data_IF_098527552033
#
_entry.id   IF_098527552033
#
_cell.length_a   1.000
_cell.length_b   1.000
_cell.length_c   1.000
_cell.angle_alpha   90.00
_cell.angle_beta   90.00
_cell.angle_gamma   90.00
#
_symmetry.space_group_name_H-M   'P 1'
#
loop_
_entity.id
_entity.type
_entity.pdbx_description
1 polymer ?
#
# COMPACT_ATOMS: atom_id res chain seq x y z
N UNK A 1 2.44 -25.26 -12.00
CA UNK A 1 0.72 -25.19 -12.41
C UNK A 1 0.68 -24.22 -11.10
N UNK A 2 1.03 -23.61 -10.06
CA UNK A 2 0.92 -23.10 -8.85
C UNK A 2 0.76 -21.18 -9.65
N UNK A 3 1.50 -21.06 -10.67
CA UNK A 3 1.50 -20.01 -11.33
C UNK A 3 0.76 -19.54 -12.86
N UNK A 4 -0.58 -20.71 -13.04
CA UNK A 4 -1.19 -20.46 -13.91
C UNK A 4 -2.63 -20.14 -13.15
N UNK A 5 -2.86 -20.12 -11.44
CA UNK A 5 -3.99 -20.48 -10.78
C UNK A 5 -3.90 -19.30 -10.38
N UNK A 6 -2.74 -18.19 -10.64
CA UNK A 6 -2.49 -17.06 -9.32
C UNK A 6 -3.23 -15.79 -10.11
N UNK A 7 -3.73 -15.48 -10.98
CA UNK A 7 -4.40 -14.42 -11.49
C UNK A 7 -5.88 -14.63 -11.07
N UNK A 8 -6.30 -16.32 -11.21
CA UNK A 8 -7.60 -16.89 -10.65
C UNK A 8 -8.02 -16.42 -9.12
N UNK A 9 -6.71 -16.82 -8.31
CA UNK A 9 -6.86 -15.77 -6.88
C UNK A 9 -6.67 -14.76 -6.79
N UNK A 10 -6.30 -14.07 -7.59
CA UNK A 10 -6.10 -12.77 -7.35
C UNK A 10 -7.42 -12.00 -7.61
N UNK A 11 -8.26 -12.98 -8.74
CA UNK A 11 -9.74 -12.45 -8.60
C UNK A 11 -10.70 -12.58 -8.27
N UNK A 12 -10.31 -13.59 -7.74
CA UNK A 12 -10.85 -14.40 -6.44
C UNK A 12 -11.14 -13.76 -5.02
N UNK A 13 -10.00 -12.95 -4.66
CA UNK A 13 -9.52 -12.03 -3.48
C UNK A 13 -10.04 -10.36 -4.31
N UNK A 14 -10.32 -10.33 -5.30
CA UNK A 14 -11.23 -9.14 -5.39
C UNK A 14 -12.73 -9.02 -5.21
N UNK A 15 -12.97 -10.08 -5.69
CA UNK A 15 -14.41 -10.59 -5.52
C UNK A 15 -15.12 -10.92 -3.91
N UNK A 16 -13.99 -11.64 -3.38
CA UNK A 16 -14.06 -11.16 -1.55
C UNK A 16 -14.43 -10.05 -1.09
N UNK A 17 -14.13 -8.92 -1.77
CA UNK A 17 -14.01 -7.58 -0.83
C UNK A 17 -15.47 -7.39 -0.82
N UNK A 18 -16.37 -7.15 -1.71
CA UNK A 18 -18.13 -6.73 -1.64
C UNK A 18 -18.36 -7.78 -0.23
N UNK A 19 -17.74 -9.18 0.10
CA UNK A 19 -18.52 -9.28 1.11
C UNK A 19 -17.67 -8.99 2.44
N UNK A 20 -16.47 -9.33 2.37
CA UNK A 20 -15.67 -9.10 3.74
C UNK A 20 -15.77 -7.62 4.01
N UNK A 21 -15.82 -6.51 3.06
CA UNK A 21 -16.06 -5.37 3.33
C UNK A 21 -17.06 -4.84 3.28
N UNK A 22 -17.64 -4.82 2.11
CA UNK A 22 -18.58 -4.00 1.67
C UNK A 22 -20.07 -4.64 2.49
N UNK A 23 -20.66 -6.17 2.42
CA UNK A 23 -21.51 -6.29 3.17
C UNK A 23 -20.95 -6.68 4.87
N UNK A 24 -20.08 -6.81 5.08
CA UNK A 24 -20.26 -6.97 6.56
C UNK A 24 -20.23 -5.24 7.35
N UNK A 25 -19.57 -4.25 6.49
CA UNK A 25 -20.10 -2.52 6.95
C UNK A 25 -21.13 -2.23 6.67
N UNK A 26 -22.18 -2.95 5.92
CA UNK A 26 -23.40 -2.20 5.96
C UNK A 26 -23.92 -3.17 6.79
N UNK A 27 -23.93 -4.60 7.28
CA UNK A 27 -24.66 -5.43 8.32
C UNK A 27 -24.51 -4.99 9.52
N UNK A 28 -22.85 -4.55 10.36
CA UNK A 28 -22.44 -4.23 11.17
C UNK A 28 -22.87 -2.53 11.48
N UNK A 29 -23.34 -2.09 10.41
CA UNK A 29 -23.85 -0.20 10.93
C UNK A 29 -22.71 0.35 10.42
N UNK A 30 -21.54 0.28 9.83
CA UNK A 30 -20.82 1.10 9.66
C UNK A 30 -20.96 2.14 8.96
N UNK A 31 -21.34 1.87 6.93
CA UNK A 31 -21.81 2.32 5.87
C UNK A 31 -22.94 3.06 6.54
N UNK A 32 -24.20 2.88 7.37
CA UNK A 32 -25.16 3.82 7.35
C UNK A 32 -24.54 4.89 8.26
N UNK A 33 -24.08 4.50 9.90
CA UNK A 33 -23.02 5.52 10.04
C UNK A 33 -22.75 6.46 9.59
N UNK A 34 -22.00 6.12 8.73
CA UNK A 34 -20.84 7.22 8.04
C UNK A 34 -21.88 8.07 6.65
N UNK A 35 -23.13 7.55 6.45
CA UNK A 35 -24.07 8.17 5.22
C UNK A 35 -24.91 9.54 6.51
N UNK A 36 -25.32 8.85 7.36
CA UNK A 36 -26.08 9.36 8.84
C UNK A 36 -25.51 10.84 8.95
N UNK A 37 -24.02 10.61 9.68
CA UNK A 37 -23.21 11.77 10.04
C UNK A 37 -22.95 12.70 8.80
N UNK A 38 -22.51 12.08 7.29
CA UNK A 38 -22.39 12.86 6.84
C UNK A 38 -23.83 14.14 6.60
N UNK A 39 -24.88 13.25 6.11
CA UNK A 39 -25.98 13.90 6.02
C UNK A 39 -26.72 14.97 7.22
N UNK A 40 -26.17 14.57 8.27
CA UNK A 40 -26.11 15.33 9.90
C UNK A 40 -25.10 16.83 9.71
N UNK A 41 -24.00 16.64 8.96
CA UNK A 41 -23.08 17.33 9.06
C UNK A 41 -22.90 17.94 10.44
N UNK A 42 -22.75 16.78 11.29
CA UNK A 42 -21.94 17.09 12.31
C UNK A 42 -21.62 15.71 12.71
N UNK A 43 -20.31 15.71 13.13
CA UNK A 43 -19.08 15.07 13.23
C UNK A 43 -19.45 14.06 15.00
N UNK A 44 -19.15 12.78 15.16
CA UNK A 44 -19.97 12.68 16.68
C UNK A 44 -19.21 13.02 17.86
N UNK A 45 -18.20 13.98 17.95
CA UNK A 45 -17.84 14.68 18.78
C UNK A 45 -18.77 15.97 18.92
N UNK A 46 -19.51 16.00 18.36
CA UNK A 46 -20.42 17.92 18.18
C UNK A 46 -19.85 18.51 16.64
N UNK A 47 -18.58 18.48 16.29
CA UNK A 47 -17.78 18.99 15.28
C UNK A 47 -18.33 19.52 14.40
N UNK A 48 -19.03 20.35 13.64
CA UNK A 48 -19.00 20.82 12.54
C UNK A 48 -18.24 20.05 11.58
N UNK A 49 -19.66 19.53 10.51
CA UNK A 49 -18.78 18.70 9.66
C UNK A 49 -18.59 19.81 7.68
N UNK A 50 -17.05 19.77 8.01
CA UNK A 50 -17.25 20.69 6.29
C UNK A 50 -17.86 19.70 5.08
N UNK A 51 -18.78 20.24 4.57
CA UNK A 51 -19.40 19.63 3.08
C UNK A 51 -19.58 19.92 2.33
N UNK A 52 -18.62 21.13 2.08
CA UNK A 52 -18.02 22.16 1.07
C UNK A 52 -16.78 22.20 0.45
N UNK A 53 -16.39 21.60 -0.72
CA UNK A 53 -15.08 21.02 -0.95
C UNK A 53 -14.40 21.88 -2.37
N UNK A 54 -15.38 21.90 -3.15
CA UNK A 54 -15.30 22.31 -4.38
C UNK A 54 -16.19 22.58 -5.48
N UNK A 55 -17.58 22.44 -4.55
CA UNK A 55 -18.55 22.98 -5.52
C UNK A 55 -19.37 21.88 -6.29
N UNK A 56 -18.98 20.86 -6.07
CA UNK A 56 -19.71 19.95 -7.15
C UNK A 56 -20.51 18.65 -6.17
N UNK A 57 -21.66 18.73 -6.20
CA UNK A 57 -22.60 18.22 -4.97
C UNK A 57 -21.97 16.73 -5.04
N UNK A 58 -21.69 15.66 -5.45
CA UNK A 58 -21.40 14.06 -5.74
C UNK A 58 -20.09 14.31 -5.36
N UNK A 59 -18.60 14.96 -5.84
CA UNK A 59 -17.73 15.08 -4.99
C UNK A 59 -17.97 15.69 -3.73
N UNK A 60 -18.28 16.34 -3.46
CA UNK A 60 -18.75 17.25 -2.12
C UNK A 60 -19.17 15.83 -1.08
N UNK A 61 -20.15 15.34 -1.40
CA UNK A 61 -20.83 14.27 -0.40
C UNK A 61 -19.53 12.81 -0.62
N UNK A 62 -19.02 12.62 -1.81
CA UNK A 62 -17.78 11.67 -1.56
C UNK A 62 -16.94 11.75 -0.42
N UNK A 63 -15.99 13.42 -0.89
CA UNK A 63 -15.18 13.91 0.20
C UNK A 63 -15.50 13.82 1.46
N UNK A 64 -16.71 14.04 1.51
CA UNK A 64 -17.19 14.46 2.91
C UNK A 64 -17.45 13.07 3.83
N UNK A 65 -18.14 12.12 3.13
CA UNK A 65 -17.60 10.46 3.19
C UNK A 65 -16.74 10.27 4.04
N UNK A 66 -15.38 10.28 3.22
CA UNK A 66 -13.96 9.59 3.22
C UNK A 66 -13.32 10.59 4.40
N UNK A 67 -13.66 11.69 5.07
CA UNK A 67 -13.30 12.71 6.16
C UNK A 67 -13.96 11.99 7.25
N UNK A 68 -15.37 12.07 7.10
CA UNK A 68 -15.94 10.85 8.32
C UNK A 68 -15.60 9.80 8.39
N UNK A 69 -15.15 8.88 7.44
CA UNK A 69 -14.62 7.58 7.26
C UNK A 69 -12.81 7.55 8.28
N UNK A 70 -12.44 8.53 8.20
CA UNK A 70 -11.03 8.86 8.40
C UNK A 70 -11.20 9.94 10.12
N UNK A 71 -12.23 10.45 10.02
CA UNK A 71 -12.18 11.13 11.10
C UNK A 71 -11.64 10.61 12.92
N UNK A 72 -12.33 9.29 12.81
CA UNK A 72 -11.32 8.43 14.04
C UNK A 72 -10.27 8.25 14.57
N UNK A 73 -9.34 8.01 13.00
CA UNK A 73 -7.48 8.24 12.50
C UNK A 73 -7.76 9.21 13.29
N UNK A 74 -7.63 10.44 12.13
CA UNK A 74 -7.39 11.92 12.27
C UNK A 74 -7.23 12.15 13.78
N UNK A 75 -8.39 12.21 14.32
CA UNK A 75 -8.71 13.02 15.83
C UNK A 75 -8.60 12.08 16.66
N UNK A 76 -7.50 11.05 16.76
CA UNK A 76 -7.17 10.17 18.12
C UNK A 76 -8.00 9.19 18.81
N UNK A 77 -9.69 9.36 18.53
CA UNK A 77 -10.38 8.80 18.55
C UNK A 77 -10.66 7.07 19.53
N UNK A 78 -9.88 6.44 18.61
CA UNK A 78 -9.66 5.00 18.94
C UNK A 78 -8.52 4.42 18.51
N UNK A 79 -7.58 3.84 20.04
CA UNK A 79 -5.97 4.17 20.03
C UNK A 79 -5.92 2.36 19.39
N UNK A 80 -6.78 1.72 19.61
CA UNK A 80 -6.19 0.38 18.59
C UNK A 80 -6.39 0.62 16.97
N UNK A 81 -6.96 1.64 16.66
CA UNK A 81 -7.87 2.11 15.30
C UNK A 81 -6.24 2.74 14.49
N UNK A 82 -6.16 3.47 15.51
CA UNK A 82 -4.47 4.28 15.05
C UNK A 82 -3.12 3.57 14.90
N UNK A 83 -3.12 2.66 16.05
CA UNK A 83 -1.98 2.05 15.88
C UNK A 83 -2.04 0.85 14.75
N UNK A 84 -3.35 0.32 14.35
CA UNK A 84 -3.13 0.02 13.18
C UNK A 84 -3.04 0.61 11.75
N UNK A 85 -3.70 1.86 12.02
CA UNK A 85 -3.46 2.74 10.60
C UNK A 85 -2.41 2.79 10.27
N UNK A 86 -1.12 3.13 11.56
CA UNK A 86 0.71 3.29 10.97
C UNK A 86 0.69 2.31 10.41
N UNK A 87 0.50 0.76 10.84
CA UNK A 87 1.02 -0.62 9.93
C UNK A 87 0.64 -0.40 8.27
N UNK A 88 -1.09 -0.45 8.30
CA UNK A 88 -1.46 -0.53 7.54
C UNK A 88 -0.72 0.85 5.81
N UNK A 89 -0.56 1.92 6.57
CA UNK A 89 -0.21 3.37 6.21
C UNK A 89 0.99 3.14 5.38
N UNK A 90 1.91 2.05 6.07
CA UNK A 90 3.53 2.16 5.60
C UNK A 90 3.21 0.44 4.63
N UNK A 91 2.21 0.03 4.92
CA UNK A 91 2.16 -1.66 4.07
C UNK A 91 1.47 -0.78 2.57
N UNK A 92 0.76 -0.10 2.84
CA UNK A 92 0.14 0.57 1.70
C UNK A 92 1.20 1.63 0.74
N UNK A 93 1.52 2.33 1.19
CA UNK A 93 2.83 3.54 0.68
C UNK A 93 3.94 2.39 0.13
N UNK A 94 4.07 1.17 0.81
CA UNK A 94 5.62 0.28 0.29
C UNK A 94 4.77 -0.58 -1.24
N UNK A 95 3.19 -0.83 -1.00
CA UNK A 95 3.12 -1.62 -2.12
C UNK A 95 2.52 -0.61 -3.01
N UNK A 96 2.38 0.53 -3.07
CA UNK A 96 1.80 1.51 -3.78
C UNK A 96 3.33 1.96 -5.01
N UNK A 97 3.84 1.74 -3.86
CA UNK A 97 5.80 1.85 -4.60
C UNK A 97 5.64 0.89 -5.54
N UNK A 98 5.76 -0.20 -4.81
CA UNK A 98 6.08 -1.15 -6.11
C UNK A 98 5.02 -1.63 -7.30
N UNK A 99 3.38 -0.92 -7.33
CA UNK A 99 2.64 -0.73 -8.53
C UNK A 99 3.33 0.23 -9.33
N UNK A 100 4.01 1.37 -8.34
CA UNK A 100 4.31 2.87 -9.55
C UNK A 100 5.48 2.10 -10.26
N UNK A 101 6.40 1.74 -9.60
CA UNK A 101 7.82 0.98 -10.27
C UNK A 101 7.57 -0.07 -11.44
N UNK A 102 6.45 -0.51 -11.36
CA UNK A 102 5.99 -1.79 -12.82
C UNK A 102 5.28 -1.50 -13.32
N UNK A 103 4.48 -0.17 -12.75
CA UNK A 103 4.00 0.67 -14.29
C UNK A 103 5.01 1.42 -15.13
N UNK A 104 6.06 1.73 -14.57
CA UNK A 104 6.63 2.69 -15.14
C UNK A 104 7.82 2.15 -16.30
N UNK A 105 7.72 0.64 -15.97
CA UNK A 105 8.75 -0.26 -16.76
C UNK A 105 8.05 -0.48 -18.15
N UNK A 106 8.97 -0.16 -19.16
CA UNK A 106 9.00 -0.08 -20.25
C UNK A 106 7.83 -1.46 -20.93
N UNK A 107 8.05 -2.51 -20.44
CA UNK A 107 7.36 -3.72 -20.39
C UNK A 107 5.91 -3.68 -20.05
N UNK A 108 5.50 -2.83 -19.26
CA UNK A 108 4.22 -2.42 -18.83
C UNK A 108 3.41 -1.63 -19.51
N UNK A 109 4.09 -0.72 -20.08
CA UNK A 109 3.97 0.53 -21.19
C UNK A 109 2.38 -0.05 -21.74
N UNK A 110 1.86 1.06 -22.00
CA UNK A 110 0.81 1.05 -22.73
C UNK A 110 -0.66 0.18 -21.99
N UNK A 111 -0.12 -0.98 -21.39
CA UNK A 111 -1.30 -1.81 -20.66
C UNK A 111 -2.17 -1.23 -19.44
N UNK A 112 -3.27 -2.14 -19.11
CA UNK A 112 -4.30 -1.56 -17.94
C UNK A 112 -3.66 -1.21 -16.95
N UNK A 113 -2.25 -1.87 -16.94
CA UNK A 113 -1.82 -1.95 -15.48
C UNK A 113 -0.73 -0.99 -15.12
N UNK A 114 -0.49 -0.18 -16.46
CA UNK A 114 0.58 1.09 -16.24
C UNK A 114 -0.41 2.41 -15.91
N UNK A 115 -1.63 1.95 -16.05
CA UNK A 115 -2.56 3.23 -15.70
C UNK A 115 -2.59 3.20 -14.19
N UNK A 116 -1.85 4.30 -13.02
CA UNK A 116 -1.81 3.92 -12.07
C UNK A 116 -3.31 4.99 -11.27
N UNK A 117 -3.25 5.93 -11.67
CA UNK A 117 -4.12 7.10 -11.60
C UNK A 117 -5.59 6.21 -11.24
N UNK A 118 -6.07 5.48 -12.14
CA UNK A 118 -7.70 4.84 -11.81
C UNK A 118 -7.34 4.13 -10.77
N UNK A 119 -6.89 2.98 -10.67
CA UNK A 119 -6.06 2.31 -9.69
C UNK A 119 -6.08 2.74 -8.39
N UNK A 120 -5.24 4.06 -8.56
CA UNK A 120 -5.37 4.68 -6.74
C UNK A 120 -6.13 5.22 -6.30
N UNK A 121 -7.23 5.80 -7.15
CA UNK A 121 -8.46 6.80 -6.77
C UNK A 121 -9.11 5.60 -6.13
N UNK A 122 -9.50 4.27 -7.19
CA UNK A 122 -9.92 3.18 -6.59
C UNK A 122 -9.26 2.28 -5.24
N UNK A 123 -8.30 2.24 -5.04
CA UNK A 123 -8.17 2.18 -3.54
C UNK A 123 -8.16 2.97 -2.53
N UNK A 124 -8.95 4.11 -2.97
CA UNK A 124 -9.15 5.70 -1.98
C UNK A 124 -10.13 5.16 -1.78
N UNK A 125 -12.03 5.13 -3.08
CA UNK A 125 -12.86 5.12 -2.89
C UNK A 125 -13.16 3.62 -2.82
N UNK A 126 -12.57 2.58 -2.96
CA UNK A 126 -13.35 1.38 -3.42
C UNK A 126 -12.77 0.03 -1.77
N UNK A 127 -10.89 0.90 -1.37
CA UNK A 127 -10.29 -0.09 -1.13
C UNK A 127 -8.80 -0.35 -1.61
N UNK A 128 -7.94 -0.46 -1.24
CA UNK A 128 -6.56 -0.55 -1.06
C UNK A 128 -6.71 -2.38 -1.27
N UNK A 129 -7.45 -3.45 -0.52
CA UNK A 129 -7.65 -4.97 -0.54
C UNK A 129 -8.26 -4.90 -2.38
N UNK A 130 -9.57 -4.02 -2.23
CA UNK A 130 -9.61 -4.15 -4.17
C UNK A 130 -8.59 -4.18 -5.08
N UNK A 131 -8.01 -2.64 -5.06
CA UNK A 131 -7.41 -2.77 -6.49
C UNK A 131 -6.28 -3.30 -6.09
N UNK A 132 -5.67 -3.55 -5.25
CA UNK A 132 -4.42 -4.59 -4.98
C UNK A 132 -4.15 -5.81 -5.89
N UNK A 133 -5.35 -6.90 -5.57
CA UNK A 133 -5.74 -7.78 -6.55
C UNK A 133 -6.30 -7.66 -7.94
N UNK A 134 -6.93 -6.38 -8.07
CA UNK A 134 -7.41 -5.95 -9.30
C UNK A 134 -6.01 -5.73 -10.25
N UNK A 135 -5.28 -4.68 -9.85
CA UNK A 135 -4.15 -4.64 -10.17
C UNK A 135 -3.12 -5.57 -9.97
N UNK A 136 -2.90 -6.79 -9.48
CA UNK A 136 -1.65 -7.99 -9.35
C UNK A 136 -2.85 -8.80 -10.77
N UNK A 137 -4.07 -8.79 -10.78
CA UNK A 137 -4.06 -9.68 -12.12
C UNK A 137 -4.42 -8.85 -13.12
N UNK A 138 -4.46 -7.70 -13.56
CA UNK A 138 -4.46 -7.29 -14.62
C UNK A 138 -2.81 -7.04 -15.35
N UNK A 139 -2.13 -7.15 -14.39
CA UNK A 139 -0.50 -6.99 -14.46
C UNK A 139 -0.14 -8.42 -15.07
N UNK A 140 -0.39 -9.59 -14.36
CA UNK A 140 -0.27 -10.66 -14.58
C UNK A 140 -0.72 -10.96 -16.05
N UNK A 141 -1.70 -10.83 -16.17
CA UNK A 141 -2.46 -11.36 -17.78
C UNK A 141 -1.56 -10.12 -18.78
N UNK A 142 -1.34 -8.71 -19.26
CA UNK A 142 -0.97 -8.27 -19.72
C UNK A 142 0.25 -7.57 -19.62
N UNK A 143 1.11 -7.78 -18.33
CA UNK A 143 2.60 -7.18 -18.68
C UNK A 143 3.79 -8.09 -19.39
N UNK A 144 4.50 -7.98 -20.23
CA UNK A 144 5.97 -8.57 -20.38
C UNK A 144 6.70 -8.65 -19.35
N UNK A 145 6.72 -7.82 -18.07
CA UNK A 145 7.47 -7.63 -17.14
C UNK A 145 7.23 -8.80 -15.96
N UNK A 146 5.92 -9.26 -15.89
CA UNK A 146 5.18 -10.70 -15.43
C UNK A 146 5.48 -11.86 -16.24
N UNK A 147 5.69 -11.82 -16.83
CA UNK A 147 5.75 -13.38 -18.01
C UNK A 147 7.13 -13.86 -19.28
N UNK A 148 7.86 -12.30 -19.47
CA UNK A 148 9.49 -12.52 -19.62
C UNK A 148 10.33 -11.20 -19.13
N UNK A 149 10.55 -11.59 -18.08
CA UNK A 149 11.95 -10.31 -17.20
C UNK A 149 12.61 -9.95 -18.32
N UNK A 150 13.10 -9.42 -18.86
CA UNK A 150 14.79 -8.89 -19.36
C UNK A 150 14.47 -7.38 -19.66
N UNK A 151 16.07 -6.98 -19.66
CA UNK A 151 16.13 -5.79 -19.35
C UNK A 151 15.52 -4.32 -19.67
N UNK A 152 15.01 -4.85 -21.53
CA UNK A 152 14.28 -4.17 -21.81
C UNK A 152 12.94 -3.72 -21.01
N UNK A 153 12.29 -4.93 -21.04
CA UNK A 153 11.07 -4.64 -20.59
C UNK A 153 11.20 -3.93 -19.12
N UNK A 154 12.18 -4.61 -18.19
CA UNK A 154 12.37 -3.96 -16.91
C UNK A 154 12.97 -2.59 -17.10
N UNK A 155 13.26 -1.73 -17.76
CA UNK A 155 13.80 -0.61 -18.02
C UNK A 155 12.84 0.61 -17.39
N UNK A 156 12.98 1.45 -16.30
CA UNK A 156 12.60 2.55 -15.65
C UNK A 156 13.58 3.50 -16.52
N UNK A 157 12.62 5.08 -16.87
CA UNK A 157 13.48 5.82 -16.97
C UNK A 157 14.18 6.38 -15.81
N UNK A 158 15.25 6.82 -15.73
CA UNK A 158 16.21 7.56 -14.60
C UNK A 158 15.92 8.66 -13.94
N UNK A 159 15.54 9.79 -14.97
CA UNK A 159 14.42 10.98 -14.31
C UNK A 159 13.33 10.82 -13.50
N UNK A 160 12.59 9.24 -13.58
CA UNK A 160 11.70 8.79 -12.69
C UNK A 160 12.21 8.37 -11.53
N UNK A 161 13.16 7.59 -11.91
CA UNK A 161 13.55 7.00 -10.71
C UNK A 161 14.34 7.94 -9.56
N UNK A 162 15.00 9.16 -9.96
CA UNK A 162 15.16 10.13 -9.01
C UNK A 162 14.64 11.10 -8.62
N UNK A 163 13.18 11.11 -9.26
CA UNK A 163 11.89 11.90 -8.53
C UNK A 163 11.47 10.70 -7.69
N UNK A 164 11.50 9.84 -7.39
CA UNK A 164 10.32 8.96 -7.27
C UNK A 164 10.76 8.58 -5.29
N UNK A 165 11.41 9.01 -4.68
CA UNK A 165 11.55 9.46 -3.23
C UNK A 165 11.07 10.97 -2.90
N UNK A 166 11.34 11.58 -3.63
CA UNK A 166 10.99 12.98 -2.89
C UNK A 166 9.19 13.19 -3.88
N UNK A 167 8.95 12.62 -4.96
CA UNK A 167 7.41 12.76 -5.04
C UNK A 167 6.78 11.75 -3.82
N UNK A 168 6.98 10.71 -3.80
CA UNK A 168 6.56 9.89 -2.49
C UNK A 168 6.75 10.36 -1.24
N UNK A 169 7.72 11.53 -0.96
CA UNK A 169 7.73 12.40 0.43
C UNK A 169 6.80 13.45 0.26
N UNK A 170 6.61 14.09 -0.77
CA UNK A 170 5.61 15.20 -1.09
C UNK A 170 4.08 14.42 -1.26
N UNK A 171 3.85 13.71 -2.29
CA UNK A 171 2.87 13.35 -2.53
C UNK A 171 1.91 12.23 -1.29
N UNK A 172 3.17 11.83 -0.70
CA UNK A 172 1.81 10.40 0.43
C UNK A 172 2.61 10.67 1.50
N UNK A 173 4.16 11.23 2.17
CA UNK A 173 4.06 11.53 3.24
C UNK A 173 4.02 12.33 4.16
N UNK A 174 4.15 13.89 3.65
CA UNK A 174 3.40 14.87 3.51
C UNK A 174 2.23 15.25 4.44
N UNK A 175 1.04 14.63 3.31
CA UNK A 175 -0.18 14.55 3.59
C UNK A 175 -0.63 13.31 4.99
N UNK A 176 0.05 12.29 4.84
CA UNK A 176 -0.17 11.28 5.73
C UNK A 176 0.00 11.80 7.35
N UNK A 177 1.47 12.37 7.36
CA UNK A 177 1.55 12.95 8.56
C UNK A 177 0.96 14.20 8.87
N UNK A 178 0.66 15.04 7.93
CA UNK A 178 -0.01 16.24 8.16
C UNK A 178 -1.76 16.06 8.54
N UNK A 179 -2.24 14.96 8.48
CA UNK A 179 -3.50 14.00 8.56
C UNK A 179 -3.50 14.01 10.41
N UNK A 180 -2.51 13.54 10.76
CA UNK A 180 -2.02 12.73 12.27
C UNK A 180 -1.49 13.94 13.24
N UNK A 181 -1.09 14.91 12.65
CA UNK A 181 -0.88 15.98 13.51
C UNK A 181 -1.45 16.22 15.03
N UNK A 182 -1.13 16.39 15.86
CA UNK A 182 -1.97 16.01 17.07
C UNK A 182 -2.90 18.35 17.32
N UNK A 183 -3.89 18.06 17.79
CA UNK A 183 -4.74 19.42 17.96
C UNK A 183 -3.83 20.46 18.82
N UNK A 184 -3.95 22.18 18.01
CA UNK A 184 -2.85 22.99 18.25
C UNK A 184 -3.89 24.18 18.49
N UNK A 185 -3.50 25.02 18.14
CA UNK A 185 -3.67 26.87 17.70
C UNK A 185 -4.22 26.40 16.67
N UNK A 186 -3.02 26.37 15.76
CA UNK A 186 -3.07 26.12 14.70
C UNK A 186 -3.78 25.13 14.05
N UNK A 187 -3.97 23.77 14.27
CA UNK A 187 -4.57 22.12 13.74
C UNK A 187 -5.55 21.95 14.42
N UNK A 188 -6.92 23.53 14.22
CA UNK A 188 -8.60 23.29 14.87
C UNK A 188 -9.08 22.69 13.90
N UNK A 189 -9.96 21.31 14.41
CA UNK A 189 -10.63 20.89 13.39
C UNK A 189 -11.21 21.06 11.78
N UNK A 190 -11.71 22.05 11.70
CA UNK A 190 -11.87 22.35 10.68
C UNK A 190 -10.51 22.55 10.10
N UNK A 191 -9.36 22.55 10.16
CA UNK A 191 -7.66 22.38 9.15
C UNK A 191 -8.20 21.00 9.35
N UNK A 192 -8.02 20.27 10.12
CA UNK A 192 -7.59 18.61 10.01
C UNK A 192 -8.63 18.02 9.16
N UNK A 193 -9.69 18.38 9.04
CA UNK A 193 -10.84 17.99 8.16
C UNK A 193 -10.18 18.06 6.36
N UNK A 194 -10.19 19.09 6.00
CA UNK A 194 -8.91 19.77 5.28
C UNK A 194 -7.85 18.98 4.77
N UNK A 195 -6.93 18.62 5.99
CA UNK A 195 -5.73 17.55 5.70
C UNK A 195 -5.96 16.23 5.59
N UNK A 196 -7.27 15.96 5.83
CA UNK A 196 -8.23 14.26 5.65
C UNK A 196 -8.20 14.59 4.13
N UNK A 197 -9.07 15.19 3.65
CA UNK A 197 -9.49 15.37 2.69
C UNK A 197 -8.24 15.71 0.99
N UNK A 198 -7.41 16.25 1.45
CA UNK A 198 -6.07 16.82 0.81
C UNK A 198 -5.20 15.20 1.13
N UNK A 199 -5.18 14.78 1.93
CA UNK A 199 -4.53 13.51 1.83
C UNK A 199 -5.24 12.41 1.01
N UNK A 200 -6.59 12.30 0.51
CA UNK A 200 -7.69 11.57 -0.20
C UNK A 200 -6.84 10.88 -1.51
N UNK A 201 -6.65 12.24 -2.52
CA UNK A 201 -6.07 11.99 -3.86
C UNK A 201 -4.57 11.67 -3.50
N UNK A 202 -3.96 11.29 -3.00
CA UNK A 202 -2.49 11.19 -2.65
C UNK A 202 -1.87 10.35 -3.76
N UNK A 203 -2.42 8.84 -4.52
CA UNK A 203 -2.16 8.59 -5.64
C UNK A 203 -1.73 9.28 -6.77
N UNK A 204 -2.67 10.08 -6.90
CA UNK A 204 -3.00 10.77 -8.22
C UNK A 204 -1.64 11.89 -7.66
N UNK A 205 -1.39 12.56 -6.68
CA UNK A 205 -0.38 13.74 -6.49
C UNK A 205 0.73 12.73 -7.47
N UNK A 206 0.97 11.32 -6.81
CA UNK A 206 2.62 10.82 -6.87
C UNK A 206 2.64 10.46 -8.61
N UNK A 207 1.60 9.35 -9.14
CA UNK A 207 1.20 9.57 -10.47
C UNK A 207 1.60 10.78 -11.16
N UNK A 208 0.87 12.09 -11.26
CA UNK A 208 1.50 13.15 -11.72
C UNK A 208 2.51 13.52 -11.58
N UNK A 209 3.04 13.75 -10.47
CA UNK A 209 4.53 14.08 -9.86
C UNK A 209 5.74 13.65 -10.66
N UNK A 210 5.66 12.01 -11.24
CA UNK A 210 6.47 11.34 -11.67
C UNK A 210 6.43 11.78 -13.49
N UNK A 211 4.90 11.69 -13.91
CA UNK A 211 4.78 12.11 -15.02
C UNK A 211 5.54 13.80 -15.50
N UNK A 212 5.00 14.76 -14.64
CA UNK A 212 5.97 15.62 -15.17
C UNK A 212 7.18 15.92 -14.61
N UNK A 213 7.69 14.83 -13.31
CA UNK A 213 9.45 14.52 -13.63
C UNK A 213 9.66 13.82 -15.25
N UNK A 214 9.26 13.13 -15.41
CA UNK A 214 9.77 12.45 -16.60
C UNK A 214 9.93 13.45 -17.70
N UNK A 215 8.67 14.29 -17.76
CA UNK A 215 8.30 15.26 -18.99
C UNK A 215 9.12 16.14 -19.21
N UNK A 216 10.21 16.76 -18.07
CA UNK A 216 10.87 18.04 -17.87
C UNK A 216 11.91 17.43 -17.43
N UNK A 217 12.12 16.55 -16.78
CA UNK A 217 13.61 16.19 -16.60
C UNK A 217 13.73 15.13 -17.33
N UNK A 218 13.39 14.28 -17.85
CA UNK A 218 13.86 13.37 -18.64
C UNK A 218 14.92 13.86 -19.65
N UNK A 219 15.23 14.84 -20.56
CA UNK A 219 15.97 15.40 -21.20
C UNK A 219 17.32 15.69 -20.22
N UNK A 220 17.34 16.33 -19.05
CA UNK A 220 18.05 16.75 -18.11
C UNK A 220 18.81 15.38 -17.52
N UNK A 221 17.94 14.51 -17.02
CA UNK A 221 18.45 13.50 -15.74
C UNK A 221 18.51 11.93 -17.12
N UNK A 222 19.81 12.23 -17.83
CA UNK A 222 19.73 10.99 -18.63
C UNK A 222 20.85 9.67 -18.30
N UNK A 223 21.88 9.98 -16.93
CA UNK A 223 22.75 9.35 -16.47
C UNK A 223 22.84 8.12 -16.45
N UNK A 224 21.64 7.57 -16.25
CA UNK A 224 21.33 6.48 -15.87
C UNK A 224 20.65 5.51 -17.11
N UNK A 225 20.33 6.11 -18.30
CA UNK A 225 19.64 5.86 -19.26
C UNK A 225 20.79 4.99 -19.99
N UNK A 226 21.91 5.84 -20.01
CA UNK A 226 22.91 5.52 -20.74
C UNK A 226 23.18 3.87 -20.74
N UNK A 227 23.25 3.56 -21.77
CA UNK A 227 23.82 1.46 -21.87
C UNK A 227 24.95 1.41 -21.72
N UNK A 228 25.62 2.38 -21.27
CA UNK A 228 26.70 2.10 -20.59
C UNK A 228 27.03 1.03 -19.33
N UNK A 229 28.01 0.94 -18.68
CA UNK A 229 28.34 -0.01 -17.30
C UNK A 229 27.79 1.27 -16.10
N UNK A 230 28.60 2.00 -16.48
CA UNK A 230 28.22 3.56 -15.65
C UNK A 230 26.67 3.59 -15.40
N UNK A 231 26.18 4.31 -16.64
CA UNK A 231 24.94 4.39 -16.35
C UNK A 231 23.63 3.06 -16.04
N UNK A 232 24.52 2.04 -16.03
CA UNK A 232 23.54 0.84 -15.03
C UNK A 232 23.60 0.67 -13.95
N UNK A 233 24.66 1.74 -13.76
CA UNK A 233 25.57 1.43 -11.88
C UNK A 233 24.28 2.42 -11.39
N UNK A 234 24.34 3.58 -11.78
CA UNK A 234 23.35 4.93 -11.30
C UNK A 234 21.62 4.55 -11.01
N UNK A 235 20.90 3.82 -12.46
CA UNK A 235 19.93 3.56 -12.63
C UNK A 235 19.76 2.29 -11.43
N UNK A 236 20.67 1.39 -11.32
CA UNK A 236 20.32 -0.10 -10.33
C UNK A 236 20.93 0.92 -8.52
N UNK A 237 22.08 1.65 -8.71
CA UNK A 237 21.83 2.52 -7.27
C UNK A 237 20.32 2.92 -7.23
N UNK A 238 19.64 4.06 -7.90
CA UNK A 238 18.72 4.64 -7.25
C UNK A 238 17.40 3.75 -7.57
N UNK A 239 17.39 2.63 -8.33
CA UNK A 239 16.35 1.69 -8.21
C UNK A 239 16.63 0.64 -6.96
N UNK A 240 17.84 0.30 -6.07
CA UNK A 240 18.09 0.30 -5.20
C UNK A 240 17.49 0.89 -3.62
N UNK A 241 17.79 2.00 -3.90
CA UNK A 241 17.97 3.19 -2.92
C UNK A 241 16.06 3.51 -2.40
N UNK A 242 14.95 3.23 -3.60
CA UNK A 242 13.55 3.01 -3.62
C UNK A 242 13.03 1.77 -3.10
N UNK A 243 13.64 0.51 -3.54
CA UNK A 243 13.44 -0.56 -2.61
C UNK A 243 13.63 -0.75 -1.28
N UNK A 244 14.97 0.55 -0.67
CA UNK A 244 15.35 0.23 0.54
C UNK A 244 14.82 1.02 1.48
N UNK A 245 13.64 2.55 0.98
CA UNK A 245 13.00 3.34 1.72
C UNK A 245 11.74 2.64 1.86
N UNK A 246 11.45 1.73 0.22
CA UNK A 246 9.97 1.24 0.62
C UNK A 246 10.26 0.22 1.89
N UNK A 247 11.24 -0.47 1.87
CA UNK A 247 11.31 -1.53 2.93
C UNK A 247 10.79 -0.81 4.07
N UNK A 248 11.86 0.09 4.35
CA UNK A 248 11.93 0.53 5.78
C UNK A 248 10.71 0.94 6.07
N UNK A 249 10.34 1.84 5.35
CA UNK A 249 8.73 2.21 5.54
C UNK A 249 7.80 1.24 5.48
N UNK A 250 7.89 0.08 5.20
CA UNK A 250 7.06 -1.57 5.82
C UNK A 250 7.61 -1.65 6.83
N UNK A 251 8.61 -2.09 7.21
CA UNK A 251 9.28 -2.75 8.22
C UNK A 251 9.03 -1.78 9.21
N UNK A 252 9.29 -0.71 9.14
CA UNK A 252 9.42 0.57 10.53
C UNK A 252 7.92 0.18 11.27
N UNK A 253 6.88 0.71 10.42
CA UNK A 253 5.84 0.71 10.63
C UNK A 253 5.20 -0.24 11.05
N UNK A 254 5.50 -1.51 10.65
CA UNK A 254 5.07 -2.90 11.16
C UNK A 254 5.55 -3.28 12.33
N UNK A 255 7.23 -2.83 12.84
CA UNK A 255 7.84 -3.08 14.12
C UNK A 255 7.54 -1.90 15.05
N UNK A 256 6.76 -1.01 14.67
CA UNK A 256 5.80 0.22 15.46
C UNK A 256 5.03 -0.53 16.11
N UNK A 257 4.09 -1.23 15.63
CA UNK A 257 2.83 -1.33 15.62
C UNK A 257 3.11 -2.97 16.49
N UNK A 258 3.60 -3.50 15.96
CA UNK A 258 4.19 -5.13 16.57
C UNK A 258 4.56 -4.93 18.21
N UNK A 259 5.86 -4.29 18.47
CA UNK A 259 6.62 -3.23 19.64
C UNK A 259 5.36 -2.67 20.53
N UNK A 260 4.36 -1.72 20.18
CA UNK A 260 3.58 -1.69 20.71
C UNK A 260 2.89 -2.71 21.34
N UNK A 261 1.92 -3.13 20.33
CA UNK A 261 1.18 -4.28 20.76
C UNK A 261 1.31 -5.22 21.45
N UNK A 262 2.53 -5.79 21.25
CA UNK A 262 3.17 -7.00 22.26
C UNK A 262 3.83 -6.43 23.68
N UNK A 263 4.33 -4.83 23.72
CA UNK A 263 4.95 -4.35 24.79
C UNK A 263 3.73 -4.78 25.69
N UNK A 264 2.61 -3.91 25.29
CA UNK A 264 1.43 -4.20 26.30
C UNK A 264 1.28 -5.58 27.01
N UNK A 265 1.08 -6.73 26.55
CA UNK A 265 1.29 -7.65 27.00
C UNK A 265 2.64 -8.13 27.92
N UNK A 266 3.46 -8.38 27.42
CA UNK A 266 5.00 -8.18 27.93
C UNK A 266 5.66 -7.42 29.09
N UNK A 267 4.69 -6.56 29.07
CA UNK A 267 5.45 -5.25 29.96
C UNK A 267 4.56 -4.37 30.48
N UNK A 268 3.19 -4.42 30.64
CA UNK A 268 1.79 -3.53 30.86
C UNK A 268 1.86 -2.41 31.97
N UNK A 269 2.82 -2.69 32.97
CA UNK A 269 3.21 -1.61 34.12
C UNK A 269 3.47 -0.17 33.46
N UNK A 270 3.99 -0.49 32.35
CA UNK A 270 4.96 0.80 31.64
C UNK A 270 3.65 1.90 30.63
N UNK A 271 2.72 0.85 30.61
CA UNK A 271 1.76 1.60 30.04
C UNK A 271 0.34 2.31 31.02
N UNK A 272 0.40 3.16 30.07
CA UNK A 272 -1.53 3.76 31.31
C UNK A 272 -2.50 2.48 30.79
N UNK A 273 -3.13 2.15 32.12
CA UNK A 273 -4.32 0.96 31.75
C UNK A 273 -5.10 0.84 31.11
N UNK A 274 -5.63 2.30 30.70
CA UNK A 274 -6.70 2.10 29.37
C UNK A 274 -6.22 1.73 28.14
N UNK A 275 -4.57 2.08 27.95
CA UNK A 275 -3.57 1.83 26.69
C UNK A 275 -3.27 0.46 26.49
N UNK A 276 -2.84 -0.01 27.97
CA UNK A 276 -2.23 -1.54 28.09
C UNK A 276 -3.78 -2.26 27.73
N UNK A 277 -5.15 -2.33 27.79
CA UNK A 277 -5.86 -2.67 27.54
C UNK A 277 -6.51 -2.70 25.93
N UNK A 278 -6.22 -1.60 25.64
CA UNK A 278 -6.91 -0.93 23.95
C UNK A 278 -5.99 -1.54 23.08
N UNK A 279 -4.45 -1.43 23.69
CA UNK A 279 -3.83 -1.81 22.48
C UNK A 279 -2.90 -3.18 22.40
N UNK A 280 -3.75 -4.16 23.61
CA UNK A 280 -3.33 -5.67 23.88
C UNK A 280 -3.51 -6.27 22.80
N UNK A 281 -2.76 -7.67 22.34
CA UNK A 281 -2.28 -7.65 21.05
C UNK A 281 -3.87 -8.40 20.77
N UNK A 282 -4.67 -9.21 21.62
CA UNK A 282 -6.01 -9.85 21.37
C UNK A 282 -7.04 -8.80 20.94
N UNK A 283 -6.63 -7.34 21.44
CA UNK A 283 -7.50 -6.51 20.45
C UNK A 283 -6.76 -6.23 19.25
N UNK A 284 -5.70 -5.37 18.95
CA UNK A 284 -5.22 -4.84 17.88
C UNK A 284 -4.86 -6.02 16.75
N UNK A 285 -4.45 -7.50 16.84
CA UNK A 285 -4.68 -8.48 16.07
C UNK A 285 -5.78 -9.08 15.85
N UNK A 286 -6.98 -9.10 16.35
CA UNK A 286 -8.29 -9.54 16.19
C UNK A 286 -8.67 -9.23 14.89
N UNK A 287 -9.19 -10.49 13.71
CA UNK A 287 -10.07 -10.18 12.77
C UNK A 287 -11.68 -10.74 13.23
N UNK A 288 -12.75 -9.72 12.94
CA UNK A 288 -13.56 -10.35 13.34
C UNK A 288 -14.35 -10.75 11.93
N UNK A 289 -15.04 -11.75 12.58
CA UNK A 289 -15.59 -12.53 11.20
C UNK A 289 -16.95 -11.94 10.75
N UNK A 290 -17.31 -12.02 9.21
CA UNK A 290 -18.40 -11.27 9.54
C UNK A 290 -19.91 -12.53 9.93
N UNK A 291 -19.24 -13.52 10.24
CA UNK A 291 -20.27 -14.76 10.62
C UNK A 291 -20.39 -15.09 12.01
N UNK A 292 -19.31 -14.41 12.67
CA UNK A 292 -19.10 -14.91 13.72
C UNK A 292 -20.36 -14.71 15.37
N UNK A 293 -21.22 -13.77 14.91
CA UNK A 293 -22.33 -13.56 15.53
C UNK A 293 -23.65 -13.03 14.42
N UNK A 294 -25.02 -14.20 14.96
CA UNK A 294 -26.22 -13.95 14.27
C UNK A 294 -26.97 -13.69 14.98
N UNK A 295 -28.01 -12.42 14.78
CA UNK A 295 -27.07 -11.67 13.49
C UNK A 295 -25.68 -11.01 13.90
N UNK A 296 -25.79 -10.01 12.64
CA UNK A 296 -24.29 -9.48 12.88
C UNK A 296 -24.43 -8.34 13.81
N UNK A 297 -23.11 -8.15 14.80
CA UNK A 297 -22.86 -8.07 16.27
C UNK A 297 -22.83 -6.16 15.83
N UNK A 298 -23.76 -5.26 15.96
CA UNK A 298 -23.70 -3.81 15.70
C UNK A 298 -22.19 -3.32 16.44
N UNK A 299 -21.97 -2.05 15.99
CA UNK A 299 -20.49 -1.26 15.64
C UNK A 299 -21.23 -0.49 17.39
N UNK A 300 -19.98 -0.52 17.98
CA UNK A 300 -20.62 0.91 18.93
C UNK A 300 -20.31 2.33 18.87
N UNK A 301 -19.19 2.24 18.28
CA UNK A 301 -18.64 3.61 17.84
C UNK A 301 -18.17 3.76 15.96
N UNK A 302 -18.37 4.98 15.56
CA UNK A 302 -17.50 5.09 14.13
C UNK A 302 -16.28 4.21 13.93
N UNK A 303 -15.60 4.57 15.75
CA UNK A 303 -14.13 4.33 15.45
C UNK A 303 -13.74 2.11 15.24
N UNK A 304 -15.13 1.51 15.81
CA UNK A 304 -14.97 0.47 16.29
C UNK A 304 -15.28 -0.35 14.42
N UNK A 305 -16.21 0.66 13.74
CA UNK A 305 -16.51 0.14 12.50
C UNK A 305 -15.05 0.38 11.70
N UNK A 306 -14.66 1.47 11.41
CA UNK A 306 -13.45 1.63 10.82
C UNK A 306 -12.29 1.09 10.88
N UNK A 307 -11.98 0.32 12.37
CA UNK A 307 -11.04 -0.78 13.08
C UNK A 307 -11.38 -2.07 12.22
N UNK A 308 -12.66 -2.46 12.22
CA UNK A 308 -13.08 -3.74 11.69
C UNK A 308 -12.48 -3.78 10.11
N UNK A 309 -13.50 -2.28 9.24
CA UNK A 309 -13.28 -2.21 7.96
C UNK A 309 -11.89 -2.43 7.46
N UNK A 310 -10.87 -1.74 7.72
CA UNK A 310 -9.25 -1.42 8.02
C UNK A 310 -8.47 -2.84 7.78
N UNK A 311 -8.92 -3.71 8.78
CA UNK A 311 -8.09 -4.66 9.22
C UNK A 311 -8.59 -5.72 7.90
N UNK A 312 -10.21 -5.68 7.75
CA UNK A 312 -10.10 -6.56 6.20
C UNK A 312 -9.37 -6.16 4.99
N UNK A 313 -9.72 -5.01 5.08
CA UNK A 313 -8.62 -3.61 3.91
C UNK A 313 -7.26 -4.32 4.13
N UNK A 314 -6.53 -4.60 5.05
CA UNK A 314 -5.48 -4.82 5.36
C UNK A 314 -4.62 -5.98 4.90
N UNK A 315 -5.54 -7.13 4.97
CA UNK A 315 -5.54 -8.52 5.23
C UNK A 315 -5.37 -8.57 3.89
N UNK A 316 -6.65 -8.42 3.37
CA UNK A 316 -6.97 -9.06 1.66
C UNK A 316 -5.89 -7.99 0.56
N UNK A 317 -5.73 -6.73 1.25
CA UNK A 317 -4.95 -5.91 0.47
C UNK A 317 -2.91 -6.56 0.17
N UNK A 318 -2.97 -6.96 1.54
CA UNK A 318 -1.48 -7.48 1.40
C UNK A 318 -1.23 -8.67 1.66
N UNK A 319 -2.19 -9.38 1.61
CA UNK A 319 -1.97 -10.70 1.08
C UNK A 319 -2.31 -11.26 -0.42
N UNK A 320 -3.09 -10.23 -1.29
CA UNK A 320 -2.97 -9.80 -2.61
C UNK A 320 -1.49 -9.34 -3.22
N UNK A 321 -1.22 -8.88 -2.54
CA UNK A 321 0.24 -7.94 -2.80
C UNK A 321 1.32 -9.11 -2.98
N UNK A 322 1.55 -9.46 -1.54
CA UNK A 322 2.64 -10.95 -1.05
C UNK A 322 2.22 -12.07 -2.17
N UNK A 323 0.70 -12.31 -2.59
CA UNK A 323 0.83 -12.97 -3.66
C UNK A 323 1.37 -13.04 -5.18
N UNK A 324 0.93 -11.76 -5.38
CA UNK A 324 1.47 -11.15 -6.38
C UNK A 324 3.06 -11.01 -6.95
N UNK A 325 3.60 -10.57 -6.09
CA UNK A 325 5.48 -10.59 -5.66
C UNK A 325 5.94 -11.84 -6.09
N UNK A 326 5.08 -12.70 -4.87
CA UNK A 326 5.70 -14.47 -4.88
C UNK A 326 5.46 -14.89 -6.31
N UNK A 327 4.20 -14.96 -7.25
CA UNK A 327 4.69 -14.83 -8.33
C UNK A 327 5.31 -14.46 -9.64
N UNK A 328 5.61 -13.21 -9.14
CA UNK A 328 6.71 -12.53 -9.92
C UNK A 328 8.06 -12.75 -9.65
N UNK A 329 8.39 -13.11 -8.32
CA UNK A 329 9.62 -13.44 -7.94
C UNK A 329 10.20 -15.10 -8.32
N UNK A 330 9.08 -15.84 -8.12
CA UNK A 330 9.12 -17.45 -8.65
C UNK A 330 8.87 -17.73 -9.95
N UNK A 331 8.71 -16.59 -11.12
CA UNK A 331 8.88 -16.58 -12.27
C UNK A 331 9.98 -16.11 -13.05
N UNK A 332 10.65 -14.83 -11.86
CA UNK A 332 12.16 -14.52 -12.57
C UNK A 332 13.02 -15.52 -12.18
N UNK A 333 12.85 -16.15 -10.82
CA UNK A 333 14.07 -16.77 -10.18
C UNK A 333 14.22 -18.40 -11.61
N UNK A 334 12.62 -18.72 -12.51
CA UNK A 334 12.63 -19.69 -13.24
C UNK A 334 13.42 -19.34 -14.53
N UNK A 335 13.27 -18.05 -14.56
CA UNK A 335 13.74 -17.17 -16.37
C UNK A 335 14.76 -17.25 -15.85
N UNK A 336 15.50 -16.79 -14.61
CA UNK A 336 16.74 -16.18 -14.57
C UNK A 336 17.94 -17.61 -14.28
N UNK A 337 17.81 -18.16 -13.02
CA UNK A 337 18.33 -19.46 -12.86
C UNK A 337 17.86 -21.09 -13.48
N UNK A 338 16.93 -20.75 -14.13
CA UNK A 338 16.63 -22.06 -15.21
C UNK A 338 16.03 -23.64 -14.01
N UNK A 339 15.67 -22.77 -13.11
CA UNK A 339 15.22 -23.46 -11.70
C UNK A 339 13.96 -23.33 -11.30
N UNK A 340 12.56 -23.91 -10.33
CA UNK A 340 11.70 -23.46 -9.59
C UNK A 340 12.26 -23.53 -8.29
N UNK A 341 11.61 -22.60 -8.01
CA UNK A 341 12.01 -22.20 -6.29
C UNK A 341 11.65 -23.73 -5.33
N UNK A 342 12.90 -24.01 -4.40
CA UNK A 342 12.23 -25.15 -3.75
C UNK A 342 10.75 -24.23 -2.86
N UNK A 343 9.72 -25.24 -2.33
CA UNK A 343 8.85 -24.90 -2.28
C UNK A 343 8.53 -24.41 -0.59
N UNK A 344 9.31 -25.39 -0.58
CA UNK A 344 9.72 -25.57 1.33
C UNK A 344 10.09 -24.28 1.83
N UNK A 345 11.60 -23.95 1.23
CA UNK A 345 12.50 -22.98 1.95
C UNK A 345 11.94 -21.59 1.47
N UNK A 346 10.84 -21.40 0.26
CA UNK A 346 10.44 -20.15 -0.21
C UNK A 346 9.24 -19.69 0.85
N UNK A 347 8.02 -20.93 1.42
CA UNK A 347 7.51 -20.40 2.34
C UNK A 347 8.51 -20.20 3.39
N UNK A 348 9.02 -20.49 3.89
CA UNK A 348 9.86 -20.39 5.38
C UNK A 348 10.42 -19.68 5.30
N UNK A 349 11.07 -18.98 4.46
CA UNK A 349 11.51 -17.41 3.84
C UNK A 349 10.30 -16.38 3.93
N UNK A 350 8.82 -16.61 3.17
CA UNK A 350 7.98 -15.85 3.38
C UNK A 350 7.55 -15.52 4.66
N UNK A 351 7.29 -16.79 5.33
CA UNK A 351 7.08 -16.65 6.88
C UNK A 351 7.98 -15.90 7.90
N UNK A 352 8.94 -16.18 7.61
CA UNK A 352 9.95 -15.51 8.41
C UNK A 352 9.94 -13.99 7.65
N UNK A 353 9.94 -12.98 7.08
CA UNK A 353 9.65 -12.03 6.04
C UNK A 353 8.31 -11.24 6.54
N UNK A 354 7.35 -12.04 6.51
CA UNK A 354 6.08 -11.66 7.46
C UNK A 354 6.43 -11.49 8.63
N UNK A 355 7.01 -12.04 9.67
CA UNK A 355 6.90 -12.26 11.24
C UNK A 355 7.75 -10.56 11.45
N UNK A 356 9.04 -10.28 10.57
CA UNK A 356 9.86 -9.55 10.93
C UNK A 356 9.39 -8.43 10.42
N UNK A 357 8.74 -8.08 8.75
CA UNK A 357 9.08 -7.06 8.83
C UNK A 357 7.68 -6.56 7.89
N UNK A 358 6.90 -7.72 8.70
CA UNK A 358 5.54 -7.97 8.07
C UNK A 358 5.20 -7.96 6.24
N UNK A 359 3.69 -8.23 5.66
CA UNK A 359 3.73 -8.77 4.10
C UNK A 359 4.06 -7.63 3.22
N UNK A 360 3.97 -6.43 3.54
CA UNK A 360 4.52 -5.48 2.51
C UNK A 360 5.98 -5.41 2.38
N UNK A 361 6.63 -5.54 3.69
CA UNK A 361 8.36 -5.92 3.67
C UNK A 361 8.13 -6.81 2.76
N UNK A 362 8.25 -8.03 3.06
CA UNK A 362 7.96 -9.39 2.78
C UNK A 362 8.07 -9.32 1.37
N UNK A 363 7.12 -8.43 0.71
CA UNK A 363 6.44 -8.41 -1.01
C UNK A 363 7.87 -7.42 -1.38
N UNK A 364 8.06 -6.84 -0.60
CA UNK A 364 9.19 -5.87 -1.36
C UNK A 364 10.21 -6.09 -1.65
N UNK A 365 11.02 -7.38 -0.43
CA UNK A 365 12.02 -7.58 -0.27
C UNK A 365 12.00 -8.81 -2.08
N UNK A 366 10.90 -9.39 -1.64
CA UNK A 366 11.00 -10.49 -3.14
C UNK A 366 10.97 -9.87 -4.71
N UNK A 367 10.36 -8.40 -4.16
CA UNK A 367 10.36 -7.82 -5.75
C UNK A 367 11.89 -7.29 -5.80
N UNK A 368 13.00 -7.16 -5.05
CA UNK A 368 13.93 -6.42 -4.63
C UNK A 368 14.74 -7.67 -5.08
N UNK A 369 14.85 -8.71 -4.71
CA UNK A 369 15.60 -10.06 -5.11
C UNK A 369 14.88 -10.08 -6.78
N UNK A 370 13.50 -9.77 -6.96
CA UNK A 370 13.69 -10.61 -8.46
C UNK A 370 14.28 -9.33 -9.30
N UNK A 371 14.02 -8.19 -8.97
CA UNK A 371 15.39 -6.70 -9.45
C UNK A 371 16.68 -7.08 -9.66
N UNK A 372 17.92 -7.86 -9.07
CA UNK A 372 18.67 -8.57 -8.09
C UNK A 372 19.26 -9.44 -9.31
N UNK A 373 17.84 -10.70 -9.49
CA UNK A 373 18.11 -11.51 -10.31
C UNK A 373 18.52 -10.98 -12.28
N UNK A 374 17.56 -9.72 -12.16
CA UNK A 374 17.74 -8.89 -13.79
C UNK A 374 19.14 -8.37 -13.54
N UNK A 375 19.69 -7.58 -12.58
CA UNK A 375 20.71 -7.13 -12.87
C UNK A 375 22.26 -8.21 -12.90
N UNK A 376 22.01 -9.29 -11.74
CA UNK A 376 23.32 -9.73 -11.82
C UNK A 376 23.52 -10.89 -13.23
N UNK A 377 22.41 -10.90 -13.53
CA UNK A 377 23.29 -11.59 -15.15
C UNK A 377 23.46 -10.67 -16.16
N UNK A 378 23.39 -9.27 -16.09
CA UNK A 378 23.98 -8.64 -17.01
C UNK A 378 25.44 -8.05 -16.43
N UNK A 379 25.60 -8.68 -15.36
CA UNK A 379 26.84 -8.41 -14.99
C UNK A 379 28.33 -9.79 -15.29
N UNK A 380 27.50 -10.98 -15.30
CA UNK A 380 27.79 -11.74 -15.95
C UNK A 380 28.24 -11.75 -17.20
N UNK A 381 27.00 -11.66 -17.88
CA UNK A 381 27.38 -11.69 -19.76
C UNK A 381 28.63 -10.45 -19.81
N UNK A 382 28.24 -9.91 -19.44
CA UNK A 382 29.60 -8.59 -19.47
C UNK A 382 31.21 -8.77 -19.23
N UNK A 383 31.38 -9.72 -18.11
CA UNK A 383 32.33 -10.25 -17.69
C UNK A 383 32.91 -11.56 -18.68
N UNK A 384 32.26 -12.50 -19.65
CA UNK A 384 32.29 -13.12 -20.29
C UNK A 384 32.93 -12.37 -22.01
N UNK A 385 31.96 -11.38 -22.07
CA UNK A 385 32.65 -10.50 -23.30
C UNK A 385 33.83 -9.46 -23.43
N UNK A 386 34.33 -9.56 -22.13
CA UNK A 386 35.71 -8.87 -21.40
C UNK A 386 36.93 -9.72 -22.00
N UNK A 387 36.77 -11.41 -21.41
CA UNK A 387 37.59 -12.52 -21.89
C UNK A 387 37.79 -13.46 -22.84
N UNK A 388 37.16 -12.52 -23.80
CA UNK A 388 36.75 -13.26 -25.65
C UNK A 388 36.95 -11.88 -26.00
#
# INVERSE_FOLDING_TARGET
>A
MAGKLAPLALLGLALAVPYFIGYFSFANGLLPLVGEIASKGTLPDGTPLRTHWTGLHKLDELVSKLVVFFWPVASFGHPALFLHSIAFSGAFTAGWTLVTLEAWRDGSAWTLSAFTVPLGLAAQVLTFAFATPAYGFLHLLTSATASVPSRANMHIPYAVLQASPLVFLIGNAVPSLAMILPFSSWNTPPVKQLLVALWQPWPAYTAFGLTAAHLVLGGVLTAGDSPTPAGRKKSAGALRYIYATAFGNAAVSHLVAMTVTVGTALAPAIFHPDYAVSLHPSKVLEIVLPWAANPVAQIQTLGDGVNIFLRWDYVLGTTSLLLWASVLHARAYKHYEGKSVDVVSFLAKIATLYAVVGPAGAAVELMWEREEFALQIEDKALTTKKKN
#
